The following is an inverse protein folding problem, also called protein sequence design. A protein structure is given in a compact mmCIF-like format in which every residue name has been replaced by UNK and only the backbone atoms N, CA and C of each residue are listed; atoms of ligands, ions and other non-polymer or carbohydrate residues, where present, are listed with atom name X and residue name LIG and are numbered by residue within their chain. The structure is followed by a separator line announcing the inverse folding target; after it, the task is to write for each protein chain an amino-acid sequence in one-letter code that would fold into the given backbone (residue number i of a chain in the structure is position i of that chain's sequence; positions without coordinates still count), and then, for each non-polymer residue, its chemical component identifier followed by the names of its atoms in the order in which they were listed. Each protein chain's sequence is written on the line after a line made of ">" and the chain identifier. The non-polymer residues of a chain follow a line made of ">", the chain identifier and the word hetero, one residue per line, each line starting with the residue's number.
data_IF_723212891640
#
_entry.id   IF_723212891640
#
_cell.length_a   1.000
_cell.length_b   1.000
_cell.length_c   1.000
_cell.angle_alpha   90.00
_cell.angle_beta   90.00
_cell.angle_gamma   90.00
#
_symmetry.space_group_name_H-M   'P 1'
#
loop_
_entity.id
_entity.type
_entity.pdbx_description
1 polymer ?
#
# COMPACT_ATOMS: atom_id res chain seq x y z
N UNK A 1 5.08 20.12 5.12
CA UNK A 1 5.80 19.23 4.70
C UNK A 1 5.07 18.46 3.47
N UNK A 2 5.82 18.17 2.35
CA UNK A 2 5.10 18.04 0.86
C UNK A 2 3.95 16.98 0.69
N UNK A 3 3.27 16.56 0.35
CA UNK A 3 2.29 15.64 0.25
C UNK A 3 3.17 13.66 -0.40
N UNK A 4 3.76 14.58 -1.14
CA UNK A 4 4.84 13.13 -2.16
C UNK A 4 5.28 12.74 -0.66
N UNK A 5 6.07 13.13 0.27
CA UNK A 5 6.84 12.98 1.36
C UNK A 5 5.82 11.88 2.21
N UNK A 6 4.64 12.76 2.70
CA UNK A 6 3.65 12.13 3.30
C UNK A 6 3.41 10.61 2.90
N UNK A 7 3.10 10.39 1.44
CA UNK A 7 2.79 9.23 1.39
C UNK A 7 4.08 8.39 1.52
N UNK A 8 5.26 8.60 0.86
CA UNK A 8 6.28 7.89 1.51
C UNK A 8 6.27 7.45 2.77
N UNK A 9 6.08 8.45 3.82
CA UNK A 9 5.87 7.94 5.03
C UNK A 9 4.95 6.86 5.45
N UNK A 10 4.04 6.74 4.61
CA UNK A 10 2.84 6.04 5.09
C UNK A 10 3.25 4.57 4.04
N UNK A 11 4.08 4.62 3.16
CA UNK A 11 4.19 3.49 2.56
C UNK A 11 5.10 2.66 3.39
N UNK A 12 6.45 4.04 3.89
CA UNK A 12 7.54 2.78 4.63
C UNK A 12 6.93 2.44 5.66
N UNK A 13 5.93 2.78 6.19
CA UNK A 13 5.42 2.30 7.48
C UNK A 13 4.46 0.87 7.29
N UNK A 14 4.06 0.96 5.94
CA UNK A 14 3.29 -0.60 5.31
C UNK A 14 4.55 -1.49 4.79
N UNK A 15 5.98 -1.10 4.30
CA UNK A 15 7.10 -1.62 4.11
C UNK A 15 7.60 -2.26 5.33
N UNK A 16 7.60 -1.50 6.53
CA UNK A 16 7.87 -1.86 8.02
C UNK A 16 7.55 -3.12 8.37
N UNK A 17 5.86 -3.03 8.27
CA UNK A 17 4.97 -4.30 8.63
C UNK A 17 5.18 -5.34 7.57
N UNK A 18 5.51 -5.16 6.57
CA UNK A 18 5.56 -5.93 5.62
C UNK A 18 6.84 -6.77 5.99
N UNK A 19 7.90 -6.32 6.17
CA UNK A 19 8.88 -6.85 6.26
C UNK A 19 9.42 -7.64 7.08
N UNK A 20 8.49 -7.28 8.86
CA UNK A 20 8.29 -8.26 9.78
C UNK A 20 7.00 -9.26 9.78
N UNK A 21 6.77 -9.54 8.17
CA UNK A 21 5.45 -10.81 8.26
C UNK A 21 3.94 -9.93 8.90
N UNK A 22 4.18 -8.85 9.36
CA UNK A 22 2.83 -8.43 10.46
C UNK A 22 1.53 -7.91 9.23
N UNK A 23 1.04 -9.06 8.41
CA UNK A 23 -0.29 -8.90 7.73
C UNK A 23 -1.21 -8.04 8.44
N UNK A 24 -1.51 -8.02 9.69
CA UNK A 24 -2.24 -7.11 9.92
C UNK A 24 -1.87 -5.55 9.91
N UNK A 25 -0.63 -5.09 10.44
CA UNK A 25 -0.03 -3.99 10.07
C UNK A 25 -0.14 -3.45 8.69
N UNK A 26 0.27 -4.52 7.65
CA UNK A 26 0.04 -4.16 6.23
C UNK A 26 -1.67 -3.40 6.04
N UNK A 27 -2.68 -4.25 6.62
CA UNK A 27 -3.99 -3.88 6.39
C UNK A 27 -4.38 -2.53 7.16
N UNK A 28 -3.50 -2.14 7.94
CA UNK A 28 -3.64 -0.74 8.88
C UNK A 28 -3.79 -0.02 8.23
N UNK A 29 -3.53 0.29 7.22
CA UNK A 29 -2.54 1.51 6.43
C UNK A 29 -4.09 1.37 5.56
N UNK A 30 -4.93 1.04 5.56
CA UNK A 30 -5.71 0.95 4.60
C UNK A 30 -7.14 1.25 5.08
N UNK A 31 -7.82 2.02 4.63
CA UNK A 31 -9.69 2.47 5.74
C UNK A 31 -10.35 0.82 5.59
N UNK A 32 -10.99 0.81 6.51
CA UNK A 32 -12.33 -0.69 6.64
C UNK A 32 -12.70 -1.07 5.64
N UNK A 33 -13.08 -0.01 4.57
CA UNK A 33 -13.75 -0.27 3.65
C UNK A 33 -13.49 -0.97 2.22
N UNK A 34 -12.18 -0.11 3.00
CA UNK A 34 -10.68 -0.25 1.16
C UNK A 34 -10.85 -1.43 -0.02
N UNK A 35 -10.61 -1.40 -1.06
CA UNK A 35 -10.12 -2.50 -2.26
C UNK A 35 -9.14 -2.30 -2.50
N UNK A 36 -8.77 -3.64 -2.78
CA UNK A 36 -7.49 -3.74 -3.53
C UNK A 36 -7.71 -4.47 -4.64
N UNK A 37 -6.66 -4.03 -5.85
CA UNK A 37 -6.37 -5.15 -6.70
C UNK A 37 -5.43 -5.22 -7.72
N UNK A 38 -5.26 -6.48 -7.78
CA UNK A 38 -3.95 -6.98 -7.62
C UNK A 38 -3.84 -8.43 -9.39
N UNK A 39 -3.05 -8.60 -10.04
CA UNK A 39 -2.62 -9.56 -10.37
C UNK A 39 -2.35 -11.02 -10.10
N UNK A 40 -2.18 -10.45 -8.73
CA UNK A 40 -1.93 -11.84 -7.72
C UNK A 40 -3.20 -12.43 -7.19
N UNK A 41 -4.52 -11.92 -7.73
CA UNK A 41 -5.50 -12.94 -7.22
C UNK A 41 -6.23 -12.08 -7.22
N UNK A 42 -7.77 -12.72 -6.81
CA UNK A 42 -9.19 -12.00 -6.90
C UNK A 42 -8.84 -10.40 -6.40
N UNK A 43 -10.15 -9.95 -6.61
CA UNK A 43 -10.03 -8.38 -5.93
C UNK A 43 -10.26 -8.44 -4.41
N UNK A 44 -9.37 -7.75 -3.37
CA UNK A 44 -9.71 -7.85 -1.84
C UNK A 44 -10.71 -6.66 -1.54
N UNK A 45 -11.87 -6.96 -0.93
CA UNK A 45 -12.66 -5.79 -1.09
C UNK A 45 -12.77 -6.46 0.78
N UNK A 46 -12.45 -4.88 1.21
CA UNK A 46 -12.31 -4.83 2.63
C UNK A 46 -10.98 -5.15 3.26
N UNK A 47 -10.66 -4.53 4.55
CA UNK A 47 -10.04 -4.54 4.92
C UNK A 47 -9.02 -6.11 5.57
N UNK A 48 -10.20 -6.25 5.91
CA UNK A 48 -10.28 -7.89 6.60
C UNK A 48 -9.84 -8.92 4.83
N UNK A 49 -9.96 -8.84 3.61
CA UNK A 49 -9.85 -9.69 2.78
C UNK A 49 -8.33 -9.56 2.66
N UNK A 50 -8.22 -7.94 2.33
CA UNK A 50 -6.72 -7.47 2.36
C UNK A 50 -5.60 -7.45 3.21
N UNK A 51 -5.96 -7.86 4.83
CA UNK A 51 -5.38 -8.64 5.55
C UNK A 51 -4.81 -10.39 4.90
N UNK A 52 -6.01 -10.62 4.61
CA UNK A 52 -5.69 -12.60 4.26
C UNK A 52 -4.88 -12.37 2.94
N UNK A 53 -5.12 -11.47 1.92
CA UNK A 53 -4.10 -11.72 1.11
C UNK A 53 -2.64 -11.21 1.69
N UNK A 54 -2.31 -10.56 2.47
CA UNK A 54 -0.89 -10.28 2.42
C UNK A 54 -0.36 -11.40 3.63
N UNK A 55 -1.42 -11.93 4.17
CA UNK A 55 -0.88 -13.26 5.11
C UNK A 55 -0.33 -14.46 3.66
N UNK A 56 -0.28 -14.31 3.04
CA UNK A 56 0.10 -15.45 2.00
C UNK A 56 0.90 -14.47 1.45
N UNK A 57 1.04 -12.92 1.06
CA UNK A 57 2.25 -13.04 0.32
C UNK A 57 3.70 -12.73 1.87
N UNK A 58 3.47 -12.57 2.81
CA UNK A 58 4.75 -12.10 3.22
C UNK A 58 5.20 -13.24 3.72
N UNK A 59 3.95 -14.99 3.77
CA UNK A 59 4.93 -16.08 4.22
C UNK A 59 5.62 -17.00 3.43
N UNK A 60 5.97 -15.60 1.63
CA UNK A 60 6.77 -16.08 0.69
C UNK A 60 7.78 -15.48 0.70
N UNK A 61 8.08 -14.57 1.87
CA UNK A 61 9.41 -13.67 2.09
C UNK A 61 8.87 -12.39 2.04
N UNK A 62 9.94 -11.60 2.72
CA UNK A 62 9.54 -10.08 2.85
C UNK A 62 10.83 -9.25 3.11
N UNK A 63 11.29 -9.88 3.60
CA UNK A 63 12.95 -8.91 4.06
C UNK A 63 13.33 -8.38 3.01
N UNK A 64 12.86 -8.25 1.46
CA UNK A 64 13.56 -7.34 0.76
C UNK A 64 12.36 -6.42 -0.24
N UNK A 65 11.77 -6.55 0.71
CA UNK A 65 10.51 -5.31 -0.08
C UNK A 65 10.43 -4.37 -0.63
N UNK A 66 10.86 -3.06 -1.30
CA UNK A 66 10.95 -1.96 -1.13
C UNK A 66 9.78 -1.20 -2.24
N UNK A 67 9.54 -0.19 -1.78
CA UNK A 67 8.26 0.63 -2.25
C UNK A 67 8.93 2.09 -2.27
N UNK A 68 8.69 2.85 -3.38
CA UNK A 68 9.25 4.33 -3.47
C UNK A 68 8.52 4.84 -4.62
N UNK A 69 7.73 5.64 -3.67
CA UNK A 69 6.56 6.78 -4.04
C UNK A 69 7.23 7.39 -5.15
N UNK A 70 6.56 7.85 -6.39
CA UNK A 70 7.14 8.06 -7.74
C UNK A 70 6.29 9.31 -7.75
N UNK A 71 5.14 9.65 -7.46
CA UNK A 71 4.60 10.60 -8.18
C UNK A 71 3.16 10.89 -7.02
N UNK A 72 3.15 11.89 -6.71
CA UNK A 72 1.40 12.10 -5.72
C UNK A 72 1.00 13.18 -5.98
N UNK A 73 -0.42 13.48 -5.99
CA UNK A 73 -1.20 14.80 -5.48
C UNK A 73 -2.40 14.77 -5.18
N UNK A 74 -3.00 15.59 -4.66
CA UNK A 74 -3.94 15.91 -3.45
C UNK A 74 -4.94 16.84 -4.01
N UNK A 75 -6.39 17.46 -3.65
CA UNK A 75 -6.96 18.13 -3.61
C UNK A 75 -8.11 18.20 -2.02
N UNK A 76 -7.51 18.97 -1.02
CA UNK A 76 -8.25 18.55 0.15
C UNK A 76 -7.76 17.43 0.94
N UNK A 77 -9.39 16.62 1.15
CA UNK A 77 -8.97 15.28 1.77
C UNK A 77 -8.89 13.97 1.24
N UNK A 78 -8.69 14.42 -0.54
CA UNK A 78 -8.80 13.30 -1.45
C UNK A 78 -7.13 12.97 -1.89
N UNK A 79 -6.73 12.03 -1.99
CA UNK A 79 -4.99 11.93 -3.06
C UNK A 79 -4.67 11.11 -3.54
N UNK A 80 -3.67 11.39 -4.28
CA UNK A 80 -3.15 9.44 -4.76
C UNK A 80 -1.72 9.72 -5.01
N UNK A 81 -1.63 8.61 -5.07
CA UNK A 81 0.16 8.10 -5.32
C UNK A 81 0.15 6.81 -6.11
N UNK A 82 1.80 7.11 -7.09
CA UNK A 82 1.83 6.28 -7.54
C UNK A 82 3.18 5.66 -6.70
N UNK A 83 3.32 4.60 -7.16
CA UNK A 83 4.58 4.17 -5.57
C UNK A 83 5.32 2.53 -7.08
N UNK A 84 6.42 2.68 -7.02
CA UNK A 84 7.29 1.29 -7.89
C UNK A 84 7.54 0.35 -6.59
N UNK A 85 7.38 -0.71 -6.88
CA UNK A 85 8.17 -1.87 -5.66
C UNK A 85 8.54 -2.76 -6.62
N UNK A 86 9.40 -3.33 -5.65
CA UNK A 86 10.96 -4.34 -6.35
C UNK A 86 10.90 -5.13 -4.62
N UNK A 87 11.67 -6.61 -5.32
CA UNK A 87 11.58 -7.47 -4.41
C UNK A 87 13.70 -7.50 -4.78
N UNK A 88 14.62 -7.31 -3.85
CA UNK A 88 15.85 -7.56 -3.88
C UNK A 88 16.03 -6.35 -4.74
N UNK A 89 17.01 -6.72 -6.12
CA UNK A 89 17.32 -5.76 -7.12
C UNK A 89 16.49 -6.07 -8.03
N UNK A 90 15.25 -6.79 -8.21
CA UNK A 90 14.63 -6.44 -9.27
C UNK A 90 13.27 -6.13 -9.22
N UNK A 91 12.91 -4.94 -10.27
CA UNK A 91 11.81 -3.96 -10.28
C UNK A 91 10.74 -5.14 -10.40
N UNK A 92 9.72 -5.12 -9.84
CA UNK A 92 8.68 -6.04 -10.12
C UNK A 92 7.00 -5.41 -10.30
N UNK A 93 7.05 -4.32 -10.02
CA UNK A 93 5.89 -3.56 -10.62
C UNK A 93 5.74 -1.77 -10.40
N UNK A 94 4.21 -2.13 -10.21
CA UNK A 94 3.86 -0.27 -9.63
C UNK A 94 2.24 -0.56 -9.11
N UNK A 95 2.35 0.76 -7.99
CA UNK A 95 0.90 0.59 -7.58
C UNK A 95 0.55 1.91 -7.97
N UNK A 96 -0.85 1.80 -7.93
CA UNK A 96 -1.95 3.26 -7.87
C UNK A 96 -2.61 3.21 -6.72
N UNK A 97 -2.35 4.03 -5.98
CA UNK A 97 -2.96 4.58 -4.62
C UNK A 97 -3.70 5.79 -4.67
N UNK A 98 -5.33 5.29 -3.77
CA UNK A 98 -5.86 6.41 -3.71
C UNK A 98 -6.35 6.42 -2.29
N UNK A 99 -5.91 7.50 -1.85
CA UNK A 99 -5.85 8.82 -0.15
C UNK A 99 -7.14 9.26 -0.28
N UNK A 100 -7.10 9.17 1.26
CA UNK A 100 -8.38 10.00 2.26
C UNK A 100 -8.07 10.07 3.31
N UNK A 101 -8.09 11.08 3.61
CA UNK A 101 -7.43 11.52 5.44
C UNK A 101 -9.07 11.81 6.29
N UNK A 102 -8.97 10.94 6.85
CA UNK A 102 -9.90 10.41 8.25
C UNK A 102 -9.95 12.12 9.14
N UNK A 103 -10.95 12.07 10.12
CA UNK A 103 -11.14 12.96 10.98
C UNK A 103 -9.97 12.66 12.25
N UNK A 104 -9.07 11.93 12.07
CA UNK A 104 -8.27 12.09 12.88
C UNK A 104 -6.93 12.73 11.82
N UNK A 105 -7.19 13.22 10.94
CA UNK A 105 -6.21 13.99 10.32
C UNK A 105 -4.84 12.78 9.33
N UNK A 106 -5.21 11.68 9.63
CA UNK A 106 -4.35 10.76 9.10
C UNK A 106 -4.59 10.23 7.82
N UNK A 107 -3.86 9.73 6.55
CA UNK A 107 -3.78 9.18 5.37
C UNK A 107 -4.25 8.11 5.62
N UNK A 108 -4.73 7.51 4.84
CA UNK A 108 -4.95 5.72 4.82
C UNK A 108 -5.45 5.73 3.00
N UNK A 109 -4.97 4.43 2.73
CA UNK A 109 -5.63 4.12 1.42
C UNK A 109 -6.65 3.51 1.02
N UNK A 110 -8.11 4.32 0.56
CA UNK A 110 -9.09 3.80 0.21
C UNK A 110 -9.01 3.00 -1.04
N UNK A 111 -8.44 2.92 -2.15
CA UNK A 111 -8.53 1.96 -3.21
C UNK A 111 -6.46 1.43 -3.47
N UNK A 112 -6.62 0.80 -3.96
CA UNK A 112 -4.89 0.24 -4.51
C UNK A 112 -4.89 -0.52 -5.71
N UNK A 113 -4.48 -0.21 -6.79
CA UNK A 113 -4.32 -1.44 -7.85
C UNK A 113 -2.87 -1.01 -8.49
N UNK A 114 -2.76 -2.45 -8.18
CA UNK A 114 -1.48 -3.05 -8.23
C UNK A 114 -0.87 -3.63 -10.03
N UNK A 115 0.35 -3.22 -10.82
CA UNK A 115 0.47 -3.70 -11.97
C UNK A 115 1.77 -4.48 -11.53
N UNK A 116 1.89 -5.97 -11.87
CA UNK A 116 2.83 -6.53 -12.22
C UNK A 116 4.07 -6.03 -13.83
N UNK A 117 5.52 -6.05 -13.64
CA UNK A 117 6.24 -5.36 -15.04
C UNK A 117 6.36 -7.21 -16.06
#
# INVERSE_FOLDING_TARGET
>A
MDFQKECQQLIDRYVSYYRKGDAAGCASVYRPEAEMYSPFGPPAIGRRAIEAAHKEWVSEGADHKKINVVSAGRSGGLGWCIARFSEDTTDSGSSMNILTRGPDGCWKISHCSLTEN
#
